data_IF_121172517537
#
_entry.id   IF_121172517537
#
_cell.length_a   1.000
_cell.length_b   1.000
_cell.length_c   1.000
_cell.angle_alpha   90.00
_cell.angle_beta   90.00
_cell.angle_gamma   90.00
#
_symmetry.space_group_name_H-M   'P 1'
#
loop_
_entity.id
_entity.type
_entity.pdbx_description
1 polymer ?
#
# COMPACT_ATOMS: atom_id res chain seq x y z
N UNK A 1 4.52 10.45 0.49
CA UNK A 1 5.05 8.66 0.27
C UNK A 1 5.89 8.18 1.42
N UNK A 2 4.89 7.19 2.37
CA UNK A 2 5.34 6.66 3.38
C UNK A 2 5.60 4.83 2.81
N UNK A 3 6.95 4.37 2.76
CA UNK A 3 6.84 2.71 2.60
C UNK A 3 7.14 2.09 3.63
N UNK A 4 6.55 0.67 3.78
CA UNK A 4 6.94 -0.40 4.90
C UNK A 4 7.13 -1.66 4.11
N UNK A 5 8.03 -1.92 4.56
CA UNK A 5 8.54 -3.42 4.30
C UNK A 5 7.44 -4.51 5.11
N UNK A 6 7.27 -5.27 4.61
CA UNK A 6 6.62 -6.52 5.36
C UNK A 6 7.58 -7.75 5.43
N UNK A 7 6.44 -8.28 6.57
CA UNK A 7 7.93 -10.01 6.77
C UNK A 7 6.24 -10.68 7.08
N UNK A 8 6.55 -11.95 7.37
CA UNK A 8 6.24 -13.10 8.03
C UNK A 8 6.11 -12.42 9.73
N UNK A 9 6.72 -11.33 10.16
CA UNK A 9 6.49 -11.32 11.59
C UNK A 9 5.41 -10.33 11.52
N UNK A 10 5.51 -8.94 10.50
CA UNK A 10 4.34 -7.98 10.72
C UNK A 10 3.36 -8.21 11.01
N UNK A 11 2.81 -6.85 11.69
CA UNK A 11 1.77 -6.79 13.07
C UNK A 11 0.76 -6.28 12.27
N UNK A 12 -0.84 -6.35 13.01
CA UNK A 12 -1.89 -5.22 12.36
C UNK A 12 -1.28 -3.42 12.74
N UNK A 13 -0.89 -3.66 13.77
CA UNK A 13 -0.59 -2.63 14.84
C UNK A 13 0.83 -1.91 13.65
N UNK A 14 1.68 -2.08 13.06
CA UNK A 14 2.74 -1.79 11.77
C UNK A 14 2.09 -0.72 10.83
N UNK A 15 1.33 -1.87 10.40
CA UNK A 15 0.51 -1.26 9.25
C UNK A 15 -0.43 -0.34 9.44
N UNK A 16 -1.27 -0.28 10.65
CA UNK A 16 -2.21 0.87 11.22
C UNK A 16 -1.19 2.32 11.36
N UNK A 17 -0.47 2.24 12.01
CA UNK A 17 0.64 2.83 12.23
C UNK A 17 1.18 4.22 10.77
N UNK A 18 1.66 3.42 9.88
CA UNK A 18 1.92 3.60 8.63
C UNK A 18 0.79 4.33 8.31
N UNK A 19 -0.48 3.94 8.17
CA UNK A 19 -1.48 4.63 7.59
C UNK A 19 -1.75 5.78 7.84
N UNK A 20 -1.95 5.80 9.78
CA UNK A 20 -1.85 7.12 10.44
C UNK A 20 -1.16 8.00 10.42
N UNK A 21 0.14 7.86 10.16
CA UNK A 21 1.20 8.63 10.05
C UNK A 21 1.04 9.90 8.52
N UNK A 22 0.36 8.79 7.25
CA UNK A 22 0.15 9.24 6.28
C UNK A 22 -1.26 10.29 5.97
N UNK A 23 -2.40 9.62 6.76
CA UNK A 23 -3.55 10.78 7.25
C UNK A 23 -3.32 11.76 8.13
N UNK A 24 -2.33 11.69 9.18
CA UNK A 24 -1.79 12.76 9.67
C UNK A 24 -0.96 13.78 8.65
N UNK A 25 -0.52 13.55 7.88
CA UNK A 25 0.66 14.48 6.75
C UNK A 25 -0.38 15.12 5.73
N UNK A 26 -1.39 14.93 5.48
CA UNK A 26 -2.26 15.21 4.54
C UNK A 26 -3.43 15.69 5.35
N UNK A 27 -3.71 16.17 6.66
CA UNK A 27 -4.58 16.71 7.35
C UNK A 27 -4.87 18.02 6.68
N UNK A 28 -3.84 19.05 6.96
CA UNK A 28 -3.84 20.27 6.86
C UNK A 28 -3.58 20.31 5.50
N UNK A 29 -3.66 19.43 4.09
CA UNK A 29 -3.56 19.86 2.75
C UNK A 29 -4.64 19.58 2.17
N UNK A 30 -4.21 20.63 1.01
CA UNK A 30 -5.80 20.40 -0.33
C UNK A 30 -5.59 19.36 -1.02
N UNK A 31 -6.80 18.31 -0.63
CA UNK A 31 -6.85 17.06 -1.15
C UNK A 31 -6.87 16.95 -2.26
N UNK A 32 -7.27 18.24 -3.21
CA UNK A 32 -7.18 18.13 -4.94
C UNK A 32 -5.59 18.52 -5.34
N UNK A 33 -5.06 18.80 -4.79
CA UNK A 33 -3.21 18.86 -4.67
C UNK A 33 -2.40 17.97 -4.34
N UNK A 34 -2.61 17.21 -3.21
CA UNK A 34 -2.02 16.72 -2.46
C UNK A 34 -2.64 15.71 -1.73
N UNK A 35 -1.74 14.08 -1.86
CA UNK A 35 -2.16 13.14 -1.74
C UNK A 35 -0.86 12.45 -1.23
N UNK A 36 -1.16 11.47 0.49
CA UNK A 36 -0.45 10.74 0.86
C UNK A 36 -0.91 9.38 0.55
N UNK A 37 0.63 8.22 0.01
CA UNK A 37 0.57 7.74 -0.47
C UNK A 37 1.09 6.24 0.43
N UNK A 38 0.53 4.93 0.78
CA UNK A 38 0.99 4.03 1.71
C UNK A 38 1.68 2.70 0.51
N UNK A 39 2.49 2.63 0.66
CA UNK A 39 3.25 1.66 0.10
C UNK A 39 3.95 0.27 0.47
N UNK A 40 3.20 -1.01 0.80
CA UNK A 40 3.55 -1.91 1.05
C UNK A 40 4.29 -2.81 0.54
N UNK A 41 5.77 -3.01 0.83
CA UNK A 41 6.14 -3.57 -0.04
C UNK A 41 6.50 -5.21 0.15
N UNK A 42 6.84 -6.02 -0.47
CA UNK A 42 6.92 -7.53 -0.38
C UNK A 42 5.40 -7.83 0.63
N UNK A 43 4.39 -7.27 0.46
CA UNK A 43 3.19 -7.90 0.94
C UNK A 43 2.37 -8.90 1.13
N UNK A 44 3.12 -9.72 -0.26
CA UNK A 44 2.79 -11.42 -0.08
C UNK A 44 3.47 -11.95 1.30
N UNK A 45 4.37 -11.55 2.03
CA UNK A 45 5.18 -12.17 3.20
C UNK A 45 4.26 -12.01 4.64
N UNK A 46 3.90 -10.58 4.48
CA UNK A 46 3.05 -10.50 5.84
C UNK A 46 2.13 -11.46 5.51
N UNK A 47 1.10 -11.65 4.38
CA UNK A 47 0.25 -13.30 4.59
C UNK A 47 0.62 -14.42 5.11
N UNK A 48 1.76 -14.89 5.55
CA UNK A 48 2.09 -15.94 6.49
C UNK A 48 2.49 -15.23 7.74
N UNK A 49 2.04 -14.33 8.31
CA UNK A 49 1.94 -13.57 9.47
C UNK A 49 0.86 -14.15 10.25
N UNK A 50 1.18 -14.94 11.73
CA UNK A 50 0.07 -15.62 12.17
C UNK A 50 -0.80 -14.83 12.98
N UNK A 51 -0.52 -13.27 13.22
CA UNK A 51 -1.06 -12.14 13.50
C UNK A 51 -2.19 -11.35 12.22
N UNK A 52 -1.96 -12.22 11.06
CA UNK A 52 -2.93 -11.58 10.00
C UNK A 52 -3.25 -10.20 9.51
N UNK A 53 -2.22 -9.47 9.64
CA UNK A 53 -1.80 -7.84 9.55
C UNK A 53 -2.67 -7.51 7.92
N UNK A 54 -2.92 -8.00 7.16
CA UNK A 54 -3.66 -7.93 6.14
C UNK A 54 -5.12 -7.42 6.27
N UNK A 55 -5.96 -7.98 7.38
CA UNK A 55 -7.11 -8.23 7.70
C UNK A 55 -7.42 -6.60 7.73
N UNK A 56 -6.39 -5.76 8.39
CA UNK A 56 -6.68 -4.56 8.86
C UNK A 56 -6.57 -3.44 7.38
N UNK A 57 -6.40 -3.83 6.45
CA UNK A 57 -6.21 -3.55 5.18
C UNK A 57 -8.02 -3.15 4.80
N UNK A 58 -9.11 -4.01 4.76
CA UNK A 58 -10.22 -3.50 4.95
C UNK A 58 -10.69 -2.94 5.31
N UNK A 59 -10.90 -2.70 6.74
CA UNK A 59 -11.44 -1.07 7.38
C UNK A 59 -10.91 0.18 6.67
N UNK A 60 -9.36 0.02 6.80
CA UNK A 60 -8.41 0.84 6.35
C UNK A 60 -8.87 1.35 4.61
N UNK A 61 -8.82 0.51 3.92
CA UNK A 61 -8.97 0.94 2.62
C UNK A 61 -10.22 1.47 2.16
N UNK A 62 -11.79 1.11 3.04
CA UNK A 62 -12.87 1.81 2.98
C UNK A 62 -13.13 2.54 3.32
N UNK A 63 -12.72 2.64 4.89
CA UNK A 63 -13.29 3.70 5.94
C UNK A 63 -12.00 4.61 6.51
N UNK A 64 -10.63 4.27 5.45
CA UNK A 64 -9.79 5.04 6.21
C UNK A 64 -9.27 5.23 7.69
N UNK A 65 -8.57 5.70 8.69
CA UNK A 65 -7.70 5.73 9.55
C UNK A 65 -8.42 6.02 10.71
N UNK A 66 -9.00 6.69 10.66
CA UNK A 66 -10.13 7.14 11.97
C UNK A 66 -11.52 7.54 11.30
N UNK A 67 -12.32 6.77 12.15
CA UNK A 67 -13.92 7.04 12.60
C UNK A 67 -14.40 7.77 13.48
N UNK A 68 -14.56 9.62 13.10
CA UNK A 68 -14.64 10.50 14.96
C UNK A 68 -16.06 9.75 14.77
N UNK A 69 -15.53 9.32 16.40
CA UNK A 69 -16.92 8.47 16.93
C UNK A 69 -17.88 9.85 16.94
N UNK A 70 -17.75 10.91 17.28
CA UNK A 70 -18.70 11.97 17.25
C UNK A 70 -19.71 12.39 15.90
N UNK A 71 -18.79 12.09 14.81
CA UNK A 71 -19.76 12.13 13.37
C UNK A 71 -20.83 10.66 12.54
N UNK A 72 -19.65 9.66 13.04
CA UNK A 72 -20.23 8.88 12.13
C UNK A 72 -19.65 8.64 10.46
N UNK A 73 -19.10 9.82 10.34
CA UNK A 73 -18.42 9.96 9.21
C UNK A 73 -17.01 9.66 8.88
N UNK A 74 -16.29 9.19 8.08
CA UNK A 74 -14.94 9.19 7.67
C UNK A 74 -15.06 10.61 6.98
N UNK A 75 -13.88 11.35 7.73
CA UNK A 75 -13.32 12.40 7.25
C UNK A 75 -12.42 11.70 5.49
N UNK A 76 -12.30 13.10 4.89
CA UNK A 76 -11.75 12.65 3.49
C UNK A 76 -10.16 12.64 3.49
N UNK A 77 -9.37 13.63 4.80
CA UNK A 77 -8.39 13.66 5.36
C UNK A 77 -8.02 12.25 5.89
N UNK A 78 -8.38 10.91 6.14
CA UNK A 78 -8.24 9.99 6.43
C UNK A 78 -8.42 8.70 5.50
N UNK A 79 -8.81 8.93 4.56
CA UNK A 79 -8.56 8.45 3.30
C UNK A 79 -7.11 8.57 2.82
N UNK A 80 -6.17 7.74 2.36
CA UNK A 80 -4.72 7.68 2.02
C UNK A 80 -4.66 7.03 0.58
N UNK A 81 -3.80 6.84 -0.32
CA UNK A 81 -3.54 6.18 -1.48
C UNK A 81 -2.81 5.05 -0.72
N UNK A 82 -3.46 4.25 -1.76
CA UNK A 82 -2.27 2.76 -1.42
C UNK A 82 -2.11 1.89 -2.73
N UNK A 83 -0.65 1.77 -2.30
CA UNK A 83 0.12 0.75 -3.41
C UNK A 83 0.88 -0.81 -2.63
N UNK A 84 0.24 -1.93 -3.11
CA UNK A 84 0.73 -3.29 -2.68
C UNK A 84 1.89 -3.34 -3.85
N UNK A 85 3.23 -4.03 -3.05
CA UNK A 85 3.62 -4.75 -4.09
C UNK A 85 4.06 -5.85 -3.40
N UNK A 86 3.99 -7.21 -5.04
CA UNK A 86 4.21 -8.81 -4.24
C UNK A 86 4.58 -9.70 -5.60
N UNK A 87 5.58 -10.50 -5.03
CA UNK A 87 5.78 -11.48 -6.04
C UNK A 87 5.08 -12.24 -6.74
N UNK A 88 3.66 -12.65 -5.65
CA UNK A 88 2.94 -13.49 -6.05
C UNK A 88 1.07 -13.04 -5.75
N UNK A 89 0.26 -14.00 -6.31
CA UNK A 89 -1.10 -13.10 -6.25
C UNK A 89 -1.06 -13.68 -4.82
N UNK A 90 -2.28 -12.30 -3.99
CA UNK A 90 -2.54 -12.54 -2.67
C UNK A 90 -4.07 -13.60 -2.67
N UNK A 91 -4.38 -13.65 -1.23
CA UNK A 91 -5.74 -14.79 -1.62
C UNK A 91 -7.06 -13.46 -2.21
N UNK A 92 -7.90 -13.54 -2.56
CA UNK A 92 -8.98 -13.25 -3.58
C UNK A 92 -9.76 -12.18 -2.31
N UNK A 93 -9.96 -12.87 -0.89
CA UNK A 93 -10.68 -12.08 -0.54
C UNK A 93 -10.10 -10.75 0.47
N UNK A 94 -8.63 -11.06 0.24
CA UNK A 94 -7.79 -9.36 0.53
C UNK A 94 -7.84 -8.83 -0.43
N UNK A 95 -8.05 -9.10 -1.62
CA UNK A 95 -8.15 -8.11 -2.98
C UNK A 95 -9.09 -7.61 -3.03
N UNK A 96 -10.39 -7.63 -2.67
CA UNK A 96 -11.51 -7.15 -3.18
C UNK A 96 -11.66 -6.10 -2.75
N UNK A 97 -10.81 -4.87 -2.48
CA UNK A 97 -10.76 -3.55 -1.80
C UNK A 97 -9.83 -2.75 -2.76
N UNK A 98 -9.06 -3.35 -3.93
CA UNK A 98 -8.06 -2.81 -4.85
C UNK A 98 -8.41 -3.39 -6.40
N UNK A 99 -7.59 -2.76 -6.71
CA UNK A 99 -7.45 -3.16 -8.60
C UNK A 99 -6.04 -4.15 -8.44
N UNK A 100 -5.78 -5.38 -8.77
CA UNK A 100 -4.38 -6.19 -9.29
C UNK A 100 -4.18 -5.81 -10.62
N UNK A 101 -2.95 -5.34 -10.33
CA UNK A 101 -2.28 -5.12 -11.91
C UNK A 101 -1.08 -6.63 -11.82
N UNK A 102 -1.08 -7.56 -12.80
CA UNK A 102 -0.41 -8.41 -12.84
C UNK A 102 0.59 -8.44 -14.19
N UNK A 103 2.47 -8.76 -13.52
CA UNK A 103 3.09 -8.33 -14.88
C UNK A 103 3.48 -9.31 -15.09
N UNK A 104 3.74 -10.25 -15.87
CA UNK A 104 4.30 -11.51 -16.07
C UNK A 104 5.53 -11.65 -16.76
N UNK A 105 6.59 -12.63 -17.08
CA UNK A 105 8.03 -12.65 -17.14
C UNK A 105 7.83 -11.77 -18.17
N UNK A 106 9.20 -10.24 -17.91
CA UNK A 106 9.27 -9.43 -18.99
C UNK A 106 10.07 -10.11 -20.63
N UNK A 107 9.67 -9.60 -21.47
CA UNK A 107 9.57 -9.85 -22.22
C UNK A 107 11.75 -9.49 -22.98
N UNK A 108 12.21 -10.41 -24.07
CA UNK A 108 13.34 -9.96 -24.18
C UNK A 108 14.05 -8.48 -24.75
N UNK A 109 12.97 -8.27 -25.54
CA UNK A 109 12.47 -6.65 -25.30
C UNK A 109 13.04 -5.57 -24.69
N UNK A 110 12.10 -5.66 -23.62
CA UNK A 110 11.88 -5.19 -22.59
C UNK A 110 13.06 -5.48 -21.05
N UNK A 111 13.96 -6.79 -21.14
CA UNK A 111 15.20 -6.79 -20.53
C UNK A 111 16.12 -5.95 -21.17
N UNK A 112 16.44 -6.05 -22.17
CA UNK A 112 17.18 -5.24 -23.16
C UNK A 112 17.20 -3.44 -23.53
N UNK A 113 15.72 -3.08 -23.34
CA UNK A 113 15.84 -1.55 -22.87
C UNK A 113 16.02 -1.23 -21.60
N UNK A 114 15.31 -2.14 -20.35
CA UNK A 114 15.83 -1.75 -18.99
C UNK A 114 17.09 -1.82 -19.15
N UNK A 115 18.46 -3.14 -19.41
CA UNK A 115 19.77 -3.13 -19.80
C UNK A 115 20.42 -2.02 -20.04
N UNK A 116 19.79 -1.13 -21.23
CA UNK A 116 20.14 0.10 -21.98
C UNK A 116 20.19 1.24 -20.67
N UNK A 117 18.61 0.94 -20.67
CA UNK A 117 18.42 2.31 -19.50
C UNK A 117 19.35 2.55 -18.34
N UNK A 118 19.75 1.28 -17.24
CA UNK A 118 20.40 1.36 -16.40
C UNK A 118 21.79 1.97 -17.05
N UNK A 119 22.54 1.15 -18.41
CA UNK A 119 23.66 1.73 -18.75
C UNK A 119 23.78 3.42 -18.58
N UNK A 120 22.85 3.55 -19.43
CA UNK A 120 22.78 5.06 -19.93
C UNK A 120 22.28 6.02 -18.52
N UNK A 121 22.16 5.47 -17.55
CA UNK A 121 22.15 6.50 -16.10
C UNK A 121 23.68 6.15 -14.89
N UNK A 122 24.06 5.06 -15.79
CA UNK A 122 25.24 4.85 -14.79
C UNK A 122 26.54 5.27 -15.66
N UNK A 123 26.15 5.80 -16.51
CA UNK A 123 27.49 6.81 -17.82
C UNK A 123 26.93 8.38 -17.22
#
# INVERSE_FOLDING_TARGET
>A
MQSYQCSPLSTPEGIVSIFKQCSQLQKDKDLSKFVSVVVLDEIGLAEDSPLMPLKTLHPLLEDGTATSEESGKTLDHNRVGFIGLSNWALDPAKMNRGIMLSRGAPSKTELLDSARFVVNIAI
#
